data_IF_382034967439
#
_entry.id   IF_382034967439
#
_cell.length_a   1.000
_cell.length_b   1.000
_cell.length_c   1.000
_cell.angle_alpha   90.00
_cell.angle_beta   90.00
_cell.angle_gamma   90.00
#
_symmetry.space_group_name_H-M   'P 1'
#
loop_
_entity.id
_entity.type
_entity.pdbx_description
1 polymer ?
#
# COMPACT_ATOMS: atom_id res chain seq x y z
N UNK A 1 6.35 17.41 -2.53
CA UNK A 1 7.42 18.66 -3.34
C UNK A 1 7.22 19.53 -3.53
N UNK A 2 7.73 20.77 -2.49
CA UNK A 2 7.74 21.91 -2.45
C UNK A 2 7.83 22.30 -4.23
N UNK A 3 6.89 23.67 -4.21
CA UNK A 3 6.92 24.08 -6.14
C UNK A 3 7.92 24.28 -6.25
N UNK A 4 8.82 25.01 -5.94
CA UNK A 4 9.97 25.61 -6.74
C UNK A 4 10.86 24.44 -7.19
N UNK A 5 11.40 23.10 -6.21
CA UNK A 5 12.08 21.96 -6.71
C UNK A 5 11.19 21.36 -7.91
N UNK A 6 9.82 21.40 -7.81
CA UNK A 6 9.12 20.32 -8.98
C UNK A 6 8.97 21.85 -10.25
N UNK A 7 9.83 22.83 -10.51
CA UNK A 7 9.97 23.29 -11.43
C UNK A 7 11.32 23.44 -11.90
N UNK A 8 11.87 23.61 -10.99
CA UNK A 8 13.94 22.85 -11.13
C UNK A 8 13.81 21.91 -11.82
N UNK A 9 12.78 20.97 -11.28
CA UNK A 9 13.11 19.57 -11.70
C UNK A 9 12.46 18.78 -13.36
N UNK A 10 11.16 19.92 -13.45
CA UNK A 10 10.66 19.80 -14.93
C UNK A 10 11.58 21.04 -15.83
N UNK A 11 12.36 21.87 -15.28
CA UNK A 11 12.76 23.01 -16.47
C UNK A 11 12.86 22.02 -17.79
N UNK A 12 13.76 21.24 -17.83
CA UNK A 12 14.08 20.97 -19.04
C UNK A 12 13.13 19.92 -20.11
N UNK A 13 12.17 19.63 -19.06
CA UNK A 13 10.77 19.04 -19.85
C UNK A 13 9.74 20.08 -20.14
N UNK A 14 9.19 19.51 -21.27
CA UNK A 14 7.84 20.70 -21.46
C UNK A 14 6.65 19.75 -21.06
N UNK A 15 7.05 18.53 -20.68
CA UNK A 15 5.76 17.70 -19.62
C UNK A 15 6.59 16.28 -19.70
N UNK A 16 5.89 16.08 -18.32
CA UNK A 16 6.53 14.68 -17.69
C UNK A 16 5.01 13.97 -17.15
N UNK A 17 4.70 12.80 -17.96
CA UNK A 17 3.21 12.44 -18.31
C UNK A 17 3.74 10.84 -17.86
N UNK A 18 2.38 11.13 -16.67
CA UNK A 18 2.56 9.15 -16.06
C UNK A 18 0.95 8.67 -16.18
N UNK A 19 0.44 7.22 -15.87
CA UNK A 19 -0.68 7.19 -15.60
C UNK A 19 -0.67 6.99 -13.93
N UNK A 20 -2.03 7.67 -13.21
CA UNK A 20 -2.46 7.21 -11.81
C UNK A 20 -2.67 5.60 -11.81
N UNK A 21 -2.88 5.52 -10.76
CA UNK A 21 -3.52 3.89 -10.28
C UNK A 21 -4.97 3.69 -10.78
N UNK A 22 -5.31 4.98 -11.07
CA UNK A 22 -6.98 4.65 -11.67
C UNK A 22 -6.45 4.33 -13.77
N UNK A 23 -5.45 4.46 -14.22
CA UNK A 23 -5.36 4.78 -15.51
C UNK A 23 -5.54 6.34 -15.84
N UNK A 24 -5.70 7.41 -14.80
CA UNK A 24 -6.08 8.87 -15.70
C UNK A 24 -4.33 9.03 -15.62
N UNK A 25 -4.40 9.81 -16.68
CA UNK A 25 -2.90 10.56 -17.32
C UNK A 25 -2.83 11.77 -16.04
N UNK A 26 -1.68 11.75 -15.37
CA UNK A 26 -1.14 12.68 -14.77
C UNK A 26 -0.60 13.51 -15.65
N UNK A 27 -0.48 14.79 -16.00
CA UNK A 27 0.66 15.57 -16.41
C UNK A 27 0.99 16.94 -15.61
N UNK A 28 2.37 16.71 -15.67
CA UNK A 28 2.89 17.84 -15.11
C UNK A 28 3.93 18.48 -16.31
N UNK A 29 3.41 19.82 -15.98
CA UNK A 29 3.83 20.53 -17.21
C UNK A 29 5.54 21.13 -16.81
N UNK A 30 6.58 21.31 -17.90
CA UNK A 30 7.56 21.90 -17.62
C UNK A 30 8.00 22.92 -18.49
N UNK A 31 9.01 23.61 -18.46
CA UNK A 31 9.23 24.77 -18.76
C UNK A 31 9.43 24.65 -20.86
N UNK A 32 10.65 23.31 -20.86
CA UNK A 32 11.17 23.28 -22.09
C UNK A 32 12.36 24.33 -22.04
N UNK A 33 13.02 24.55 -20.97
CA UNK A 33 14.25 25.39 -21.58
C UNK A 33 15.29 24.77 -21.48
N UNK A 34 15.67 25.31 -22.78
CA UNK A 34 16.68 24.75 -23.76
C UNK A 34 18.24 24.61 -22.74
N UNK A 35 18.22 25.65 -21.89
CA UNK A 35 19.30 25.90 -21.46
C UNK A 35 19.26 26.15 -19.59
N UNK A 36 18.64 24.69 -19.20
CA UNK A 36 17.98 24.82 -17.87
C UNK A 36 18.67 24.81 -16.89
N UNK A 37 19.10 25.43 -15.88
CA UNK A 37 19.84 26.02 -14.54
C UNK A 37 19.97 24.22 -13.90
N UNK A 38 21.51 23.74 -14.34
CA UNK A 38 21.96 22.60 -13.36
C UNK A 38 21.29 22.55 -11.95
N UNK A 39 19.97 21.36 -12.11
CA UNK A 39 19.79 20.97 -10.73
C UNK A 39 21.08 20.72 -9.68
N UNK A 40 20.75 21.18 -8.83
CA UNK A 40 22.01 20.73 -7.54
C UNK A 40 21.12 19.43 -6.72
N UNK A 41 21.19 18.53 -7.76
CA UNK A 41 20.46 16.76 -7.34
C UNK A 41 21.61 16.20 -6.27
N UNK A 42 22.77 16.56 -6.08
CA UNK A 42 24.01 15.54 -5.35
C UNK A 42 23.21 15.47 -4.20
N UNK A 43 22.18 15.72 -3.27
CA UNK A 43 21.63 15.15 -2.28
C UNK A 43 19.88 15.67 -2.49
N UNK A 44 19.40 14.88 -2.53
CA UNK A 44 17.69 15.32 -2.43
C UNK A 44 17.61 15.54 -1.36
N UNK A 45 17.86 16.36 -0.21
CA UNK A 45 17.38 16.20 1.05
C UNK A 45 15.75 15.45 1.30
N UNK A 46 15.27 14.71 1.66
CA UNK A 46 13.90 14.17 2.07
C UNK A 46 14.40 14.21 3.87
N UNK A 47 13.56 15.27 3.99
CA UNK A 47 13.85 14.85 5.45
C UNK A 47 13.17 14.00 6.12
N UNK A 48 13.32 13.25 7.41
CA UNK A 48 13.11 12.29 7.76
C UNK A 48 11.15 11.98 7.62
N UNK A 49 10.68 12.70 8.07
CA UNK A 49 9.29 12.31 8.00
C UNK A 49 8.89 12.13 6.50
N UNK A 50 9.20 12.90 5.22
CA UNK A 50 8.98 12.76 3.88
C UNK A 50 9.74 11.63 3.54
N UNK A 51 10.89 11.07 4.46
CA UNK A 51 11.04 9.78 3.57
C UNK A 51 10.25 8.50 4.31
N UNK A 52 10.28 8.68 5.52
CA UNK A 52 9.20 7.39 6.35
C UNK A 52 7.46 7.44 5.51
N UNK A 53 7.38 8.65 5.14
CA UNK A 53 6.02 8.61 4.20
C UNK A 53 6.41 8.16 2.86
N UNK A 54 7.02 8.01 2.17
CA UNK A 54 7.75 7.48 1.22
C UNK A 54 7.72 6.36 1.22
N UNK A 55 8.41 5.43 2.51
CA UNK A 55 8.38 4.40 2.26
C UNK A 55 7.45 3.59 2.96
N UNK A 56 6.16 4.49 3.67
CA UNK A 56 4.95 4.38 4.01
C UNK A 56 4.37 3.67 2.42
N UNK A 57 4.12 5.02 1.86
CA UNK A 57 3.72 5.01 0.41
C UNK A 57 4.02 3.76 -0.56
N UNK A 58 5.25 3.44 -0.29
CA UNK A 58 5.90 2.28 -1.02
C UNK A 58 5.71 0.97 -1.00
N UNK A 59 4.90 0.82 0.20
CA UNK A 59 4.83 -0.15 1.38
C UNK A 59 3.08 -1.27 0.46
N UNK A 60 2.91 -0.65 -0.05
CA UNK A 60 1.42 -1.34 -0.64
C UNK A 60 1.15 -1.66 -1.84
N UNK A 61 2.71 -1.27 -2.83
CA UNK A 61 3.37 -1.66 -4.06
C UNK A 61 4.14 -2.82 -3.76
N UNK A 62 5.19 -2.89 -2.92
CA UNK A 62 5.94 -3.95 -2.26
C UNK A 62 4.91 -4.95 -1.93
N UNK A 63 4.11 -5.30 -1.05
CA UNK A 63 2.74 -6.01 -0.65
C UNK A 63 2.38 -6.71 -1.86
N UNK A 64 1.93 -5.92 -3.11
CA UNK A 64 0.84 -6.10 -4.26
C UNK A 64 2.05 -7.15 -4.86
N UNK A 65 3.13 -6.71 -5.13
CA UNK A 65 4.29 -7.97 -5.81
C UNK A 65 4.42 -8.69 -5.36
N UNK A 66 4.43 -8.75 -4.04
CA UNK A 66 5.14 -10.16 -3.70
C UNK A 66 3.58 -10.67 -3.46
N UNK A 67 2.33 -10.50 -3.63
CA UNK A 67 0.91 -11.06 -3.86
C UNK A 67 0.96 -11.57 -5.47
N UNK A 68 1.56 -10.64 -6.24
CA UNK A 68 1.55 -10.78 -7.63
C UNK A 68 2.48 -12.53 -7.99
N UNK A 69 3.58 -12.29 -6.85
CA UNK A 69 4.32 -13.69 -7.46
C UNK A 69 3.83 -15.06 -6.82
N UNK A 70 3.34 -15.25 -5.84
CA UNK A 70 2.48 -16.20 -5.41
C UNK A 70 0.68 -16.48 -5.34
N UNK A 71 0.26 -15.38 -5.58
CA UNK A 71 -1.27 -15.59 -6.20
C UNK A 71 -1.47 -13.97 -6.95
N UNK A 72 -1.74 -14.44 -7.67
CA UNK A 72 -1.63 -13.45 -8.93
C UNK A 72 -3.13 -13.46 -9.50
N UNK A 73 -3.76 -14.62 -9.10
CA UNK A 73 -5.50 -14.72 -9.24
C UNK A 73 -6.59 -13.86 -8.10
N UNK A 74 -5.51 -13.17 -7.73
CA UNK A 74 -6.25 -12.63 -6.39
C UNK A 74 -6.61 -11.30 -7.06
N UNK A 75 -5.63 -10.77 -7.47
CA UNK A 75 -5.52 -9.38 -8.03
C UNK A 75 -6.26 -9.28 -9.69
N UNK A 76 -6.01 -10.62 -9.83
CA UNK A 76 -6.97 -10.04 -11.28
C UNK A 76 -8.61 -9.68 -11.42
N UNK A 77 -9.41 -10.19 -10.31
CA UNK A 77 -10.61 -9.78 -9.39
C UNK A 77 -10.75 -8.25 -9.14
N UNK A 78 -10.21 -7.88 -9.27
CA UNK A 78 -10.19 -6.15 -9.15
C UNK A 78 -9.29 -5.38 -9.86
N UNK A 79 -9.69 -4.18 -9.84
CA UNK A 79 -8.71 -2.82 -10.84
C UNK A 79 -7.57 -2.66 -10.06
N UNK A 80 -6.39 -2.14 -10.82
CA UNK A 80 -5.25 -1.91 -10.17
C UNK A 80 -5.61 -0.84 -9.06
N UNK A 81 -6.42 0.12 -9.09
CA UNK A 81 -6.98 1.19 -8.07
C UNK A 81 -7.48 0.35 -7.05
N UNK A 82 -8.35 -0.83 -6.66
CA UNK A 82 -9.25 -1.47 -5.77
C UNK A 82 -8.15 -1.99 -4.90
N UNK A 83 -7.28 -3.13 -5.60
CA UNK A 83 -6.10 -3.29 -5.26
C UNK A 83 -5.27 -3.02 -4.05
N UNK A 84 -4.74 -1.78 -4.99
CA UNK A 84 -4.14 -0.50 -3.80
C UNK A 84 -5.06 0.04 -3.19
N UNK A 85 -6.26 0.00 -2.84
CA UNK A 85 -7.36 0.50 -1.78
C UNK A 85 -7.12 -0.46 -0.99
N UNK A 86 -7.63 -1.71 -0.67
CA UNK A 86 -7.84 -3.00 -0.09
C UNK A 86 -6.65 -3.15 0.86
N UNK A 87 -5.41 -3.46 -0.12
CA UNK A 87 -3.90 -3.48 0.38
C UNK A 87 -3.63 -2.39 1.68
N UNK A 88 -3.72 -1.06 0.88
CA UNK A 88 -3.51 0.26 1.98
C UNK A 88 -4.24 0.44 3.20
N UNK A 89 -5.62 -0.32 3.22
CA UNK A 89 -6.45 0.17 4.14
C UNK A 89 -6.11 -0.91 5.26
N UNK A 90 -6.11 -2.10 4.37
CA UNK A 90 -5.55 -3.42 5.65
C UNK A 90 -3.98 -2.79 5.82
N UNK A 91 -2.87 -2.62 5.53
CA UNK A 91 -1.99 -2.36 6.12
C UNK A 91 -1.68 -1.36 7.58
N UNK A 92 -3.05 -0.75 7.10
CA UNK A 92 -3.18 0.43 7.89
C UNK A 92 -3.53 0.24 9.63
N UNK A 93 -4.75 -1.12 8.97
CA UNK A 93 -5.06 -1.73 10.29
C UNK A 93 -4.71 -2.69 11.35
N UNK A 94 -3.44 -3.40 10.51
CA UNK A 94 -2.20 -4.44 10.84
C UNK A 94 -1.59 -3.48 11.92
N UNK A 95 -1.01 -2.10 10.80
CA UNK A 95 -0.22 -1.44 11.65
C UNK A 95 -0.95 -0.75 13.42
N UNK A 96 -1.78 -0.51 13.44
CA UNK A 96 -2.81 0.07 14.28
C UNK A 96 -2.54 -1.46 15.43
N UNK A 97 -3.10 -2.68 15.50
CA UNK A 97 -2.87 -4.20 15.30
C UNK A 97 -1.72 -4.41 15.98
N UNK A 98 -0.40 -3.97 16.03
CA UNK A 98 0.62 -4.37 16.19
C UNK A 98 1.38 -5.73 15.17
N UNK A 99 0.87 -5.91 13.88
CA UNK A 99 0.98 -6.72 13.23
C UNK A 99 2.11 -6.28 12.06
N UNK A 100 3.40 -5.99 12.23
CA UNK A 100 4.49 -5.16 11.68
C UNK A 100 5.22 -5.95 10.95
N UNK A 101 5.05 -7.44 10.95
CA UNK A 101 6.11 -8.45 10.27
C UNK A 101 5.94 -8.58 8.71
N UNK A 102 7.06 -8.84 7.96
CA UNK A 102 6.33 -8.47 6.07
C UNK A 102 5.60 -9.79 6.13
N UNK A 103 5.64 -11.09 6.38
CA UNK A 103 5.10 -11.99 6.29
C UNK A 103 3.62 -12.03 6.37
N UNK A 104 3.10 -11.65 7.84
CA UNK A 104 2.37 -11.43 8.43
C UNK A 104 1.04 -10.40 7.95
N UNK A 105 1.97 -9.20 7.15
CA UNK A 105 1.32 -8.16 6.72
C UNK A 105 1.05 -8.80 5.61
N UNK A 106 1.78 -9.15 4.47
CA UNK A 106 1.40 -10.05 3.12
C UNK A 106 -0.17 -11.06 3.53
N UNK A 107 0.02 -11.89 4.43
CA UNK A 107 -0.99 -12.65 4.98
C UNK A 107 -2.07 -11.92 5.30
N UNK A 108 -2.46 -10.84 6.15
CA UNK A 108 -3.43 -9.99 6.49
C UNK A 108 -4.05 -9.32 4.69
N UNK A 109 -3.00 -8.71 3.79
CA UNK A 109 -3.50 -8.40 2.85
C UNK A 109 -4.02 -9.47 1.64
N UNK A 110 -3.90 -10.68 1.98
CA UNK A 110 -4.30 -12.04 1.08
C UNK A 110 -5.68 -11.72 1.80
N UNK A 111 -6.30 -11.80 2.54
CA UNK A 111 -7.34 -12.08 3.47
C UNK A 111 -7.98 -10.95 2.64
N UNK A 112 -7.87 -10.01 2.85
CA UNK A 112 -8.47 -8.52 2.58
C UNK A 112 -9.11 -8.62 0.40
N UNK A 113 -8.05 -8.98 0.48
CA UNK A 113 -8.41 -9.41 -1.40
C UNK A 113 -9.32 -11.05 -1.22
N UNK A 114 -9.53 -11.54 -0.23
CA UNK A 114 -9.87 -13.12 -0.64
C UNK A 114 -11.67 -13.12 0.60
N UNK A 115 -11.81 -11.81 1.16
CA UNK A 115 -13.20 -11.66 2.26
C UNK A 115 -13.84 -10.52 1.95
N UNK A 116 -14.59 -10.54 2.62
CA UNK A 116 -15.38 -9.41 2.25
C UNK A 116 -14.79 -8.30 3.11
N UNK A 117 -15.57 -7.05 2.53
CA UNK A 117 -14.21 -5.74 3.18
C UNK A 117 -14.41 -5.86 4.46
N UNK A 118 -15.29 -5.81 4.90
CA UNK A 118 -15.84 -5.46 6.59
C UNK A 118 -15.14 -6.76 7.30
N UNK A 119 -14.43 -7.90 7.09
CA UNK A 119 -13.83 -8.76 7.83
C UNK A 119 -13.16 -8.53 9.03
N UNK A 120 -12.26 -7.65 8.98
CA UNK A 120 -11.51 -7.33 10.40
C UNK A 120 -12.36 -6.63 11.34
N UNK A 121 -13.74 -6.22 10.93
CA UNK A 121 -14.72 -6.42 12.03
C UNK A 121 -15.49 -7.16 12.74
N UNK A 122 -15.38 -8.40 11.88
CA UNK A 122 -15.79 -9.91 12.57
C UNK A 122 -15.14 -9.87 13.80
N UNK A 123 -16.51 -10.28 14.87
CA UNK A 123 -15.93 -9.97 16.44
C UNK A 123 -14.66 -11.48 16.62
N UNK A 124 -14.45 -12.65 16.00
CA UNK A 124 -13.42 -13.66 15.57
C UNK A 124 -12.28 -12.81 15.34
N UNK A 125 -12.24 -12.06 14.61
CA UNK A 125 -10.76 -11.38 14.10
C UNK A 125 -10.62 -10.23 14.80
N UNK A 126 -11.42 -9.49 15.16
CA UNK A 126 -11.49 -8.62 16.46
C UNK A 126 -10.64 -9.06 17.48
N UNK A 127 -11.09 -9.90 18.11
CA UNK A 127 -10.84 -10.51 19.31
C UNK A 127 -9.04 -11.27 18.76
N UNK A 128 -8.67 -11.49 17.68
CA UNK A 128 -7.29 -12.00 17.02
C UNK A 128 -6.78 -10.79 17.26
N UNK A 129 -7.16 -9.74 16.78
CA UNK A 129 -6.03 -8.57 16.74
C UNK A 129 -6.23 -7.86 17.85
N UNK A 130 -6.84 -7.92 18.51
CA UNK A 130 -6.82 -7.73 19.91
C UNK A 130 -5.85 -8.21 20.81
N UNK A 131 -5.45 -9.61 20.88
CA UNK A 131 -4.48 -10.12 21.61
C UNK A 131 -3.00 -10.02 20.87
N UNK A 132 -3.08 -10.17 19.19
CA UNK A 132 -1.66 -9.19 18.52
C UNK A 132 -1.25 -7.97 19.28
N UNK A 133 -1.88 -7.34 19.13
CA UNK A 133 -1.74 -6.01 19.62
C UNK A 133 -0.87 -5.81 21.52
N UNK A 134 -1.72 -7.31 22.02
CA UNK A 134 -1.25 -7.43 23.05
C UNK A 134 0.21 -8.75 23.32
N UNK A 135 1.19 -8.90 21.56
CA UNK A 135 2.22 -9.42 21.66
C UNK A 135 1.89 -11.18 21.35
N UNK A 136 0.42 -11.30 21.54
CA UNK A 136 0.04 -12.87 20.68
C UNK A 136 0.67 -12.76 19.33
N UNK A 137 0.94 -13.94 18.90
CA UNK A 137 2.12 -14.20 17.33
C UNK A 137 0.18 -14.43 17.03
N UNK A 138 0.39 -13.42 15.71
CA UNK A 138 -0.41 -12.62 14.23
C UNK A 138 -0.85 -14.77 13.43
N UNK A 139 0.21 -15.50 13.56
CA UNK A 139 0.38 -16.37 12.44
C UNK A 139 -0.61 -17.26 13.10
N UNK A 140 -0.45 -17.71 14.41
CA UNK A 140 -0.88 -18.67 15.37
C UNK A 140 -2.62 -18.51 15.53
N UNK A 141 -2.72 -17.32 15.96
CA UNK A 141 -4.16 -17.19 16.09
C UNK A 141 -4.78 -17.00 14.48
N UNK A 142 -4.25 -16.71 13.94
CA UNK A 142 -4.99 -16.97 12.72
C UNK A 142 -5.49 -18.25 11.76
N UNK A 143 -4.36 -19.36 12.11
CA UNK A 143 -4.57 -20.39 12.56
C UNK A 143 -5.78 -20.74 13.52
N UNK A 144 -6.25 -20.45 14.90
CA UNK A 144 -6.78 -20.84 15.62
C UNK A 144 -8.48 -19.57 15.53
N UNK A 145 -8.67 -19.33 14.15
CA UNK A 145 -9.94 -18.55 13.73
C UNK A 145 -10.91 -19.89 13.75
N UNK A 146 -12.24 -19.45 14.16
CA UNK A 146 -12.96 -20.65 14.00
C UNK A 146 -13.58 -21.29 12.75
N UNK A 147 -13.77 -21.82 11.69
CA UNK A 147 -14.71 -22.37 10.74
C UNK A 147 -15.88 -21.89 9.80
N UNK A 148 -16.44 -21.16 11.22
CA UNK A 148 -17.82 -20.10 11.00
C UNK A 148 -17.49 -18.98 10.44
N UNK A 149 -16.06 -18.49 11.02
CA UNK A 149 -15.51 -17.06 10.46
C UNK A 149 -14.98 -17.01 8.79
N UNK A 150 -14.87 -18.51 8.85
CA UNK A 150 -14.28 -18.39 7.47
C UNK A 150 -15.68 -18.58 6.25
N UNK A 151 -16.32 -19.33 6.86
CA UNK A 151 -17.67 -19.30 6.15
C UNK A 151 -18.81 -18.05 5.87
N UNK A 152 -18.53 -17.37 7.32
CA UNK A 152 -19.11 -15.97 6.98
C UNK A 152 -18.26 -14.85 6.30
N UNK A 153 -17.58 -14.85 6.24
CA UNK A 153 -16.17 -14.02 5.62
C UNK A 153 -16.16 -13.71 4.36
N UNK A 154 -16.99 -15.48 3.72
CA UNK A 154 -16.24 -15.90 1.88
C UNK A 154 -16.76 -14.84 1.19
N UNK A 155 -16.38 -14.54 0.31
CA UNK A 155 -16.91 -13.59 -1.38
C UNK A 155 -17.98 -14.19 -1.57
N UNK A 156 -19.32 -14.20 -1.40
CA UNK A 156 -20.17 -14.82 -2.72
C UNK A 156 -20.39 -14.73 -3.87
#
# INVERSE_FOLDING_TARGET
>A
MKPEIRKQFLSPLYAWMSADRQGNMLCWQGAGDPNPRRANFEYWPLDDASFAKLVEEAETDAVISKIYDVRADLLKNHSPAKCHSLVSKNLAIASANGINGAEARQSFSILSLSLVEQFSQHPAMSALLAHTKQGAAYLNELNALPDEFWQECAIQ
#
